data_IF_691164141990
#
_entry.id   IF_691164141990
#
_cell.length_a   1.000
_cell.length_b   1.000
_cell.length_c   1.000
_cell.angle_alpha   90.00
_cell.angle_beta   90.00
_cell.angle_gamma   90.00
#
_symmetry.space_group_name_H-M   'P 1'
#
loop_
_entity.id
_entity.type
_entity.pdbx_description
1 polymer ?
#
# COMPACT_ATOMS: atom_id res chain seq x y z
N UNK A 1 25.45 0.87 -14.39
CA UNK A 1 24.78 2.57 -15.35
C UNK A 1 25.29 3.75 -14.66
N UNK A 2 25.01 4.81 -15.44
CA UNK A 2 25.07 6.43 -15.29
C UNK A 2 23.85 6.37 -14.41
N UNK A 3 24.79 7.53 -13.36
CA UNK A 3 23.54 8.75 -13.13
C UNK A 3 23.25 9.77 -13.91
N UNK A 4 22.04 10.77 -13.59
CA UNK A 4 21.38 11.65 -14.72
C UNK A 4 22.69 13.13 -13.72
N UNK A 5 23.23 13.65 -14.86
CA UNK A 5 24.13 15.01 -14.70
C UNK A 5 22.56 16.16 -14.47
N UNK A 6 21.60 16.33 -15.05
CA UNK A 6 20.50 17.09 -15.18
C UNK A 6 19.53 16.85 -14.91
N UNK A 7 18.43 17.15 -14.84
CA UNK A 7 16.80 17.20 -14.15
C UNK A 7 16.68 16.67 -15.32
N UNK A 8 16.53 17.38 -16.61
CA UNK A 8 15.98 17.00 -18.04
C UNK A 8 15.92 15.40 -18.09
N UNK A 9 17.68 14.45 -17.55
CA UNK A 9 17.92 13.25 -17.67
C UNK A 9 17.28 12.30 -17.26
N UNK A 10 16.52 13.11 -15.51
CA UNK A 10 15.92 12.13 -14.74
C UNK A 10 14.42 11.91 -14.97
N UNK A 11 13.59 13.01 -15.40
CA UNK A 11 12.33 13.43 -15.67
C UNK A 11 12.34 13.17 -17.02
N UNK A 12 12.26 12.61 -17.61
CA UNK A 12 11.96 12.50 -19.20
C UNK A 12 10.30 11.99 -19.14
N UNK A 13 10.05 12.55 -20.62
CA UNK A 13 8.74 12.26 -20.92
C UNK A 13 7.87 10.77 -21.03
N UNK A 14 9.13 9.71 -21.84
CA UNK A 14 9.14 8.35 -21.55
C UNK A 14 8.82 7.95 -19.99
N UNK A 15 9.57 8.39 -19.17
CA UNK A 15 9.42 7.79 -17.54
C UNK A 15 8.09 8.44 -17.08
N UNK A 16 7.37 9.46 -17.15
CA UNK A 16 6.36 9.78 -16.88
C UNK A 16 4.91 8.97 -17.48
N UNK A 17 4.87 8.93 -19.24
CA UNK A 17 4.32 7.77 -19.45
C UNK A 17 3.68 6.58 -19.17
N UNK A 18 5.30 6.43 -18.94
CA UNK A 18 4.97 4.14 -18.38
C UNK A 18 4.87 4.88 -16.85
N UNK A 19 5.08 5.55 -16.21
CA UNK A 19 4.28 6.02 -14.56
C UNK A 19 3.08 5.76 -14.70
N UNK A 20 2.63 6.67 -15.75
CA UNK A 20 0.95 6.61 -15.47
C UNK A 20 0.95 5.17 -16.14
N UNK A 21 0.92 4.55 -17.30
CA UNK A 21 0.48 3.54 -17.65
C UNK A 21 0.77 2.46 -16.54
N UNK A 22 1.75 2.01 -16.09
CA UNK A 22 2.10 1.29 -15.34
C UNK A 22 1.37 1.99 -13.49
N UNK A 23 0.73 2.62 -13.25
CA UNK A 23 0.33 3.31 -12.24
C UNK A 23 -1.30 3.04 -12.41
N UNK A 24 -1.80 2.48 -13.34
CA UNK A 24 -3.21 2.40 -13.90
C UNK A 24 -3.32 0.65 -13.41
N UNK A 25 -2.85 0.13 -14.01
CA UNK A 25 -2.24 -1.35 -13.77
C UNK A 25 -2.31 -1.65 -12.33
N UNK A 26 -0.89 -0.94 -11.69
CA UNK A 26 -0.93 -1.00 -10.23
C UNK A 26 -2.31 -0.89 -9.36
N UNK A 27 -2.53 0.01 -9.60
CA UNK A 27 -3.61 0.86 -9.11
C UNK A 27 -5.09 -0.28 -8.91
N UNK A 28 -5.00 -0.49 -10.20
CA UNK A 28 -5.91 -1.53 -10.14
C UNK A 28 -5.52 -3.18 -9.83
N UNK A 29 -4.43 -3.67 -9.77
CA UNK A 29 -3.76 -4.76 -9.22
C UNK A 29 -4.13 -4.44 -7.57
N UNK A 30 -3.69 -3.58 -7.18
CA UNK A 30 -3.36 -3.15 -6.25
C UNK A 30 -4.98 -2.98 -4.80
N UNK A 31 -5.86 -2.76 -5.46
CA UNK A 31 -7.37 -2.64 -5.57
C UNK A 31 -8.24 -3.89 -4.79
N UNK A 32 -7.89 -4.38 -5.94
CA UNK A 32 -8.35 -6.09 -6.08
C UNK A 32 -7.94 -7.08 -5.12
N UNK A 33 -6.10 -6.65 -4.86
CA UNK A 33 -5.84 -7.44 -4.12
C UNK A 33 -6.32 -7.12 -2.34
N UNK A 34 -5.94 -5.48 -2.28
CA UNK A 34 -6.55 -5.22 -1.07
C UNK A 34 -8.03 -6.03 -0.48
N UNK A 35 -9.06 -5.44 -1.60
CA UNK A 35 -10.35 -5.76 -1.05
C UNK A 35 -10.83 -7.40 -0.83
N UNK A 36 -9.97 -8.31 -1.94
CA UNK A 36 -9.56 -9.69 -1.75
C UNK A 36 -9.04 -10.50 -0.25
N UNK A 37 -7.98 -9.75 -0.04
CA UNK A 37 -7.11 -10.44 1.04
C UNK A 37 -7.25 -9.23 2.49
N UNK A 38 -7.64 -8.08 1.97
CA UNK A 38 -7.35 -7.77 3.41
C UNK A 38 -6.53 -6.73 3.61
N UNK A 39 -4.77 -6.86 2.68
CA UNK A 39 -3.96 -6.65 2.92
C UNK A 39 -3.26 -5.92 1.45
N UNK A 40 -2.30 -5.21 1.47
CA UNK A 40 -1.90 -4.35 0.26
C UNK A 40 -0.45 -4.79 0.21
N UNK A 41 0.18 -5.78 -0.77
CA UNK A 41 1.29 -6.24 -1.01
C UNK A 41 1.79 -4.42 -1.43
N UNK A 42 3.43 -4.36 -0.57
CA UNK A 42 3.97 -3.10 -1.44
C UNK A 42 4.55 -3.58 -2.75
N UNK A 43 3.85 -2.86 -3.70
CA UNK A 43 4.52 -3.22 -4.90
C UNK A 43 6.11 -2.60 -5.54
N UNK A 44 6.45 -1.86 -4.77
CA UNK A 44 8.09 -0.97 -5.56
C UNK A 44 9.03 -2.22 -5.67
N UNK A 45 9.28 -2.61 -5.11
CA UNK A 45 10.29 -3.98 -5.81
C UNK A 45 10.04 -4.44 -7.17
N UNK A 46 9.04 -4.63 -7.24
CA UNK A 46 8.35 -5.59 -9.14
C UNK A 46 8.60 -3.79 -9.69
N UNK A 47 7.95 -2.80 -8.94
CA UNK A 47 8.11 -1.96 -9.87
C UNK A 47 8.97 -1.32 -10.56
N UNK A 48 10.14 -1.37 -9.59
CA UNK A 48 11.52 -1.06 -9.57
C UNK A 48 12.33 -2.04 -11.24
N UNK A 49 11.51 -3.12 -10.73
CA UNK A 49 12.58 -3.69 -11.87
C UNK A 49 11.61 -3.90 -13.46
N UNK A 50 10.22 -3.63 -13.07
CA UNK A 50 9.46 -3.70 -14.92
C UNK A 50 10.17 -1.75 -14.71
N UNK A 51 10.43 -0.96 -14.18
CA UNK A 51 10.67 0.01 -14.82
C UNK A 51 11.59 -0.02 -15.38
N UNK A 52 12.97 -0.10 -14.51
CA UNK A 52 14.09 -0.65 -15.24
C UNK A 52 14.51 -1.50 -16.67
N UNK A 53 13.47 -2.96 -16.44
CA UNK A 53 13.53 -3.45 -17.88
C UNK A 53 12.82 -2.76 -19.14
N UNK A 54 11.40 -2.32 -18.94
CA UNK A 54 10.84 -1.46 -20.28
C UNK A 54 11.48 -0.33 -20.28
N UNK A 55 12.40 0.48 -19.81
CA UNK A 55 13.48 1.38 -19.88
C UNK A 55 14.17 1.13 -20.62
N UNK A 56 14.90 0.44 -20.51
CA UNK A 56 16.29 -0.35 -20.94
C UNK A 56 15.47 -0.96 -22.79
N UNK A 57 14.08 -1.53 -22.86
CA UNK A 57 13.73 -2.34 -23.84
C UNK A 57 13.83 -1.21 -24.58
N UNK A 58 13.42 0.11 -24.27
CA UNK A 58 13.06 1.74 -25.00
C UNK A 58 14.33 2.20 -25.33
N UNK A 59 15.77 1.78 -24.63
CA UNK A 59 16.88 2.37 -24.90
C UNK A 59 17.67 2.50 -23.87
N UNK A 60 18.63 3.58 -24.17
CA UNK A 60 19.65 4.05 -23.02
C UNK A 60 18.40 4.63 -21.90
N UNK A 61 18.87 4.59 -20.32
CA UNK A 61 18.50 4.84 -19.77
C UNK A 61 19.29 4.95 -18.20
N UNK A 62 19.18 6.19 -17.21
CA UNK A 62 19.77 5.80 -16.03
C UNK A 62 18.84 5.58 -14.85
N UNK A 63 19.92 5.34 -13.62
CA UNK A 63 19.19 5.43 -11.87
C UNK A 63 18.16 6.03 -11.87
N UNK A 64 18.12 7.29 -11.96
CA UNK A 64 17.66 8.70 -11.74
C UNK A 64 15.69 8.41 -12.31
N UNK A 65 16.26 7.68 -13.71
CA UNK A 65 14.91 7.90 -14.71
C UNK A 65 14.17 6.66 -14.27
N UNK A 66 14.91 5.88 -13.95
CA UNK A 66 13.91 4.47 -13.45
C UNK A 66 13.38 4.99 -12.29
N UNK A 67 14.53 5.27 -11.19
CA UNK A 67 13.11 6.15 -9.87
C UNK A 67 12.23 6.95 -9.76
N UNK A 68 12.14 8.06 -10.85
CA UNK A 68 10.86 8.53 -11.17
C UNK A 68 9.82 7.52 -11.98
N UNK A 69 10.14 6.88 -12.75
CA UNK A 69 9.13 6.03 -13.41
C UNK A 69 8.85 5.31 -12.48
N UNK A 70 9.15 4.50 -11.71
CA UNK A 70 9.44 3.55 -10.52
C UNK A 70 7.93 4.33 -9.39
N UNK A 71 8.34 5.12 -9.09
CA UNK A 71 8.09 6.13 -8.17
C UNK A 71 6.56 6.48 -8.67
N UNK A 72 6.41 7.16 -9.55
CA UNK A 72 5.19 7.33 -10.44
C UNK A 72 4.28 6.11 -10.93
N UNK A 73 4.51 4.83 -10.90
CA UNK A 73 3.49 3.49 -11.31
C UNK A 73 4.04 3.08 -9.21
N UNK A 74 4.19 3.26 -8.49
CA UNK A 74 4.24 2.56 -7.06
C UNK A 74 3.04 4.08 -6.51
N UNK A 75 2.96 4.50 -6.75
CA UNK A 75 1.97 6.09 -6.08
C UNK A 75 0.94 5.30 -6.28
N UNK A 76 0.10 4.84 -7.64
CA UNK A 76 -0.43 4.03 -7.54
C UNK A 76 -1.53 3.32 -6.76
N UNK A 77 -0.33 2.28 -6.42
CA UNK A 77 -0.65 1.47 -5.07
C UNK A 77 -0.59 2.45 -4.13
N UNK A 78 -0.31 3.15 -3.75
CA UNK A 78 -0.25 3.90 -2.48
C UNK A 78 -2.16 4.37 -1.82
N UNK A 79 -2.33 5.15 -3.33
CA UNK A 79 -3.77 5.86 -3.86
C UNK A 79 -4.70 4.72 -3.40
N UNK A 80 -4.41 3.50 -4.01
CA UNK A 80 -5.39 2.13 -4.19
C UNK A 80 -5.31 1.92 -2.80
N UNK A 81 -4.16 1.90 -1.41
CA UNK A 81 -4.73 1.38 -0.36
C UNK A 81 -5.58 2.54 0.10
N UNK A 82 -5.35 3.83 -0.05
CA UNK A 82 -6.48 4.97 0.49
C UNK A 82 -7.40 4.39 0.58
N UNK A 83 -8.27 4.13 -0.71
CA UNK A 83 -9.50 4.18 -1.99
C UNK A 83 -10.14 2.40 -1.11
N UNK A 84 -9.36 1.41 -1.29
CA UNK A 84 -9.84 0.14 -0.90
C UNK A 84 -10.00 0.04 0.59
N UNK A 85 -9.61 0.37 1.65
CA UNK A 85 -9.58 0.77 2.71
C UNK A 85 -10.84 1.51 3.24
N UNK A 86 -10.98 2.93 2.34
CA UNK A 86 -12.19 3.56 2.83
C UNK A 86 -13.33 3.65 2.03
N UNK A 87 -13.34 3.14 1.00
CA UNK A 87 -14.38 2.49 0.39
C UNK A 87 -15.91 1.72 1.28
N UNK A 88 -15.09 0.30 1.77
CA UNK A 88 -15.98 -0.39 2.15
C UNK A 88 -15.76 0.38 3.97
N UNK A 89 -15.53 1.12 4.34
CA UNK A 89 -15.38 1.46 6.22
C UNK A 89 -16.91 3.03 5.50
N UNK A 90 -17.03 2.84 4.67
CA UNK A 90 -18.29 3.69 4.29
C UNK A 90 -19.45 3.14 4.26
N UNK A 91 -19.77 2.14 3.87
CA UNK A 91 -20.56 0.75 3.73
C UNK A 91 -20.93 -0.02 5.05
N UNK A 92 -19.32 -0.04 5.85
CA UNK A 92 -19.86 -0.63 7.33
C UNK A 92 -20.71 0.51 7.83
N UNK A 93 -20.19 1.96 7.83
CA UNK A 93 -21.33 2.98 8.69
C UNK A 93 -22.46 2.83 8.33
N UNK A 94 -22.62 3.43 6.85
CA UNK A 94 -23.72 3.24 5.90
C UNK A 94 -24.01 2.81 4.98
N UNK A 95 -24.91 1.18 4.73
CA UNK A 95 -25.01 0.29 3.93
C UNK A 95 -25.73 1.01 2.56
N UNK A 96 -26.72 1.86 3.15
CA UNK A 96 -27.22 2.69 1.75
C UNK A 96 -26.12 3.71 0.96
N UNK A 97 -24.78 4.20 1.77
CA UNK A 97 -24.24 5.25 1.06
C UNK A 97 -24.17 4.92 -0.38
N UNK A 98 -23.91 6.00 -1.06
CA UNK A 98 -23.82 5.84 -2.46
C UNK A 98 -22.64 6.72 -2.43
N UNK A 99 -21.54 6.16 -3.09
CA UNK A 99 -20.17 6.87 -3.40
C UNK A 99 -20.20 7.03 -4.74
N UNK A 100 -20.88 8.57 -5.10
CA UNK A 100 -20.60 9.14 -6.55
C UNK A 100 -18.95 9.26 -7.18
N UNK A 101 -18.93 9.05 -8.60
CA UNK A 101 -17.91 9.42 -9.11
C UNK A 101 -16.87 10.66 -8.56
N UNK A 102 -17.61 11.69 -8.77
CA UNK A 102 -17.18 12.77 -8.57
C UNK A 102 -16.52 13.47 -7.47
N UNK A 103 -17.26 12.96 -6.28
CA UNK A 103 -16.90 13.01 -4.99
C UNK A 103 -15.45 12.16 -4.81
N UNK A 104 -15.70 11.20 -4.86
CA UNK A 104 -14.48 9.92 -5.17
C UNK A 104 -13.20 10.76 -5.65
N UNK A 105 -13.51 11.08 -6.97
CA UNK A 105 -12.34 11.78 -7.59
C UNK A 105 -11.91 13.03 -7.08
N UNK A 106 -12.48 13.84 -6.26
CA UNK A 106 -11.71 14.51 -5.42
C UNK A 106 -11.34 14.54 -4.35
N UNK A 107 -11.72 13.74 -3.58
CA UNK A 107 -11.63 13.07 -2.03
C UNK A 107 -9.80 12.35 -2.72
N UNK A 108 -9.98 11.72 -3.66
CA UNK A 108 -8.72 11.05 -4.09
C UNK A 108 -7.64 12.09 -4.62
N UNK A 109 -7.59 12.88 -5.19
CA UNK A 109 -6.92 13.44 -5.88
C UNK A 109 -6.52 14.67 -4.61
N UNK A 110 -7.46 15.49 -3.53
CA UNK A 110 -6.99 15.71 -2.68
C UNK A 110 -5.94 14.77 -1.91
N UNK A 111 -6.62 14.36 -1.12
CA UNK A 111 -5.76 13.32 -0.40
C UNK A 111 -4.57 12.77 -0.96
N UNK A 112 -4.32 12.60 -2.14
CA UNK A 112 -3.07 12.41 -2.63
C UNK A 112 -2.19 13.51 -3.15
N UNK A 113 -2.81 15.00 -3.41
CA UNK A 113 -1.72 15.91 -3.02
C UNK A 113 -1.51 16.21 -1.87
N UNK A 114 -2.70 16.21 -0.53
CA UNK A 114 -2.09 16.27 0.97
C UNK A 114 -0.97 15.53 1.39
N UNK A 115 -1.49 13.97 0.81
CA UNK A 115 -0.24 13.06 1.14
C UNK A 115 1.35 13.72 0.88
N UNK A 116 1.24 14.13 -1.14
CA UNK A 116 3.10 14.63 -1.11
C UNK A 116 3.34 16.10 -0.13
N UNK A 117 2.09 16.52 0.01
CA UNK A 117 2.98 17.84 0.76
C UNK A 117 3.22 17.15 2.05
N UNK A 118 2.69 16.70 2.93
CA UNK A 118 3.20 15.83 3.88
C UNK A 118 4.41 15.18 3.93
N UNK A 119 4.67 14.35 3.06
CA UNK A 119 5.59 13.59 3.15
C UNK A 119 7.17 14.47 2.71
N UNK A 120 6.58 15.36 1.83
CA UNK A 120 7.88 16.24 1.27
C UNK A 120 8.44 17.10 2.87
N UNK A 121 7.12 17.19 3.45
CA UNK A 121 7.53 18.20 5.04
C UNK A 121 8.19 17.33 5.72
N UNK A 122 7.58 15.73 5.41
CA UNK A 122 8.31 14.86 6.86
C UNK A 122 9.72 14.46 6.42
N UNK A 123 9.68 14.00 5.25
CA UNK A 123 11.13 14.00 4.36
C UNK A 123 12.44 14.07 5.12
N UNK A 124 12.99 15.37 5.30
CA UNK A 124 14.12 15.42 5.40
C UNK A 124 14.25 15.63 7.26
N UNK A 125 13.05 15.21 7.75
CA UNK A 125 13.43 15.37 9.59
C UNK A 125 13.76 13.66 9.99
N UNK A 126 12.83 13.01 8.89
CA UNK A 126 13.18 11.34 9.27
C UNK A 126 14.04 10.78 8.39
N UNK A 127 14.28 11.19 7.03
CA UNK A 127 15.61 10.47 6.37
C UNK A 127 16.91 11.20 6.65
N UNK A 128 16.93 12.75 6.75
CA UNK A 128 18.30 12.87 7.11
C UNK A 128 18.47 13.63 8.18
N UNK A 129 17.71 13.96 9.14
CA UNK A 129 18.45 13.79 10.80
C UNK A 129 18.30 12.81 11.66
N UNK A 130 16.66 11.97 11.61
CA UNK A 130 16.85 10.83 11.96
C UNK A 130 17.29 9.35 11.72
N UNK A 131 17.88 9.37 10.18
CA UNK A 131 18.32 8.50 9.72
C UNK A 131 17.70 7.63 9.95
N UNK A 132 16.72 7.37 9.62
CA UNK A 132 16.07 6.21 9.88
C UNK A 132 16.08 5.05 9.13
N UNK A 133 16.08 3.52 8.98
CA UNK A 133 16.62 2.64 7.98
C UNK A 133 15.17 2.59 7.41
N UNK A 134 15.78 2.77 5.89
CA UNK A 134 14.36 2.60 5.10
C UNK A 134 14.44 1.45 4.20
N UNK A 135 14.52 -0.07 4.92
CA UNK A 135 15.31 -1.27 3.86
C UNK A 135 14.35 -1.63 3.00
N UNK A 136 13.31 -0.72 2.73
CA UNK A 136 12.26 -1.27 1.69
C UNK A 136 12.69 -0.34 0.24
N UNK A 137 13.29 0.73 0.65
CA UNK A 137 13.89 2.07 -0.51
C UNK A 137 15.58 1.31 -0.78
N UNK A 138 16.00 0.44 0.18
CA UNK A 138 17.30 0.46 -0.27
C UNK A 138 17.12 -1.24 -0.94
N UNK A 139 16.39 -1.81 -0.59
CA UNK A 139 15.92 -3.12 -1.14
C UNK A 139 15.65 -2.70 -2.90
N UNK A 140 14.96 -1.67 -2.98
CA UNK A 140 14.53 -1.30 -4.45
C UNK A 140 15.64 -1.19 -5.02
N UNK A 141 16.38 -0.10 -4.38
CA UNK A 141 17.43 0.19 -4.82
C UNK A 141 18.65 -0.16 -5.42
N UNK A 142 18.81 -1.65 -4.59
CA UNK A 142 19.81 -2.92 -4.93
C UNK A 142 19.40 -3.59 -5.42
N UNK A 143 17.87 -4.13 -5.66
CA UNK A 143 17.60 -4.80 -7.17
C UNK A 143 17.20 -4.13 -8.24
N UNK A 144 17.46 -2.55 -8.44
CA UNK A 144 17.47 -1.99 -9.69
C UNK A 144 19.08 -2.33 -10.02
N UNK A 145 19.76 -2.43 -9.38
CA UNK A 145 21.24 -2.43 -9.72
C UNK A 145 21.55 -3.42 -9.74
N UNK A 146 21.15 -4.60 -8.90
CA UNK A 146 21.14 -5.58 -9.30
C UNK A 146 20.52 -6.69 -11.08
N UNK A 147 19.91 -5.88 -11.05
CA UNK A 147 18.80 -5.82 -12.18
C UNK A 147 19.60 -5.10 -13.77
N UNK A 148 20.36 -4.24 -13.18
CA UNK A 148 21.21 -3.39 -13.95
C UNK A 148 22.02 -4.48 -14.72
N UNK A 149 22.91 -5.21 -14.15
CA UNK A 149 23.97 -6.20 -13.89
C UNK A 149 23.26 -7.87 -15.50
N UNK A 150 22.16 -7.53 -15.11
CA UNK A 150 21.74 -8.45 -16.17
C UNK A 150 21.84 -9.61 -15.90
N UNK A 151 21.18 -10.71 -16.56
CA UNK A 151 21.42 -12.27 -16.21
C UNK A 151 20.63 -12.98 -15.40
N UNK A 152 20.95 -14.45 -14.83
CA UNK A 152 19.91 -15.09 -14.48
C UNK A 152 18.74 -14.63 -13.32
N UNK A 153 19.03 -13.64 -12.94
CA UNK A 153 17.92 -12.85 -11.92
C UNK A 153 16.86 -12.06 -12.94
N UNK A 154 17.03 -11.68 -13.52
CA UNK A 154 15.59 -11.47 -14.18
C UNK A 154 14.76 -12.48 -15.44
N UNK A 155 15.84 -13.46 -15.56
CA UNK A 155 14.99 -14.84 -15.94
C UNK A 155 13.76 -15.20 -14.94
N UNK A 156 14.65 -15.37 -13.64
CA UNK A 156 13.69 -15.96 -12.61
C UNK A 156 12.49 -14.82 -11.98
N UNK A 157 13.26 -13.60 -12.30
CA UNK A 157 11.39 -12.89 -12.10
C UNK A 157 11.03 -12.55 -13.37
N UNK A 158 11.07 -12.83 -14.88
CA UNK A 158 10.24 -13.19 -15.71
C UNK A 158 9.09 -14.27 -15.90
N UNK A 159 10.61 -15.35 -15.62
CA UNK A 159 9.74 -16.75 -15.35
C UNK A 159 9.10 -17.20 -14.18
N UNK A 160 9.28 -16.77 -13.16
CA UNK A 160 8.22 -16.63 -11.99
C UNK A 160 6.61 -16.02 -12.19
N UNK A 161 7.33 -14.91 -12.62
CA UNK A 161 6.19 -13.95 -13.22
C UNK A 161 5.18 -14.85 -14.23
N UNK A 162 5.52 -15.55 -15.27
CA UNK A 162 4.58 -15.96 -16.35
C UNK A 162 4.06 -17.22 -15.96
N UNK A 163 4.65 -18.36 -14.69
CA UNK A 163 4.40 -19.11 -14.02
C UNK A 163 2.71 -18.73 -13.35
N UNK A 164 3.02 -17.65 -12.19
CA UNK A 164 2.28 -17.34 -11.49
C UNK A 164 1.42 -17.20 -12.23
N UNK A 165 1.34 -15.80 -13.67
CA UNK A 165 0.07 -15.73 -14.28
C UNK A 165 -0.33 -17.18 -14.83
N UNK A 166 -0.11 -18.20 -15.10
CA UNK A 166 -0.71 -19.33 -15.77
C UNK A 166 -1.27 -19.98 -14.91
N UNK A 167 -0.62 -19.98 -13.71
CA UNK A 167 -1.46 -21.55 -12.20
C UNK A 167 -2.74 -20.17 -11.73
N UNK A 168 -2.78 -18.96 -12.09
CA UNK A 168 -3.62 -18.15 -11.66
C UNK A 168 -4.89 -18.25 -11.89
N UNK A 169 -4.34 -18.05 -13.67
CA UNK A 169 -5.91 -18.50 -14.88
C UNK A 169 -6.18 -19.61 -14.91
N UNK A 170 -5.12 -20.61 -14.62
CA UNK A 170 -5.82 -21.52 -14.62
C UNK A 170 -6.90 -22.01 -13.49
N UNK A 171 -6.61 -21.29 -12.16
CA UNK A 171 -7.09 -21.32 -11.07
C UNK A 171 -8.71 -20.56 -11.25
N UNK A 172 -8.13 -19.38 -11.69
CA UNK A 172 -9.85 -18.45 -11.54
C UNK A 172 -10.23 -18.72 -12.91
N UNK A 173 -9.63 -18.18 -13.94
CA UNK A 173 -10.19 -18.53 -15.52
C UNK A 173 -10.79 -19.64 -16.17
N UNK A 174 -9.56 -20.36 -16.00
CA UNK A 174 -10.44 -21.95 -16.47
C UNK A 174 -10.87 -22.54 -15.23
N UNK A 175 -10.48 -22.33 -14.26
CA UNK A 175 -11.18 -23.34 -13.16
C UNK A 175 -10.97 -25.03 -12.90
N UNK A 176 -9.60 -24.86 -13.52
CA UNK A 176 -9.03 -26.48 -13.33
C UNK A 176 -7.99 -26.65 -12.61
N UNK A 177 -7.75 -26.05 -11.58
CA UNK A 177 -7.42 -25.96 -9.84
C UNK A 177 -8.36 -25.27 -9.16
N UNK A 178 -8.49 -25.80 -7.87
CA UNK A 178 -9.31 -25.62 -6.82
C UNK A 178 -8.85 -24.24 -6.05
N UNK A 179 -9.73 -22.84 -6.29
CA UNK A 179 -9.13 -21.93 -5.58
C UNK A 179 -8.64 -21.81 -4.21
N UNK A 180 -9.42 -23.00 -3.27
CA UNK A 180 -9.33 -23.53 -2.14
C UNK A 180 -9.43 -24.92 -2.06
N UNK A 181 -8.23 -25.66 -1.76
CA UNK A 181 -8.22 -27.28 -1.47
C UNK A 181 -8.88 -27.38 0.29
N UNK A 182 -9.81 -27.94 0.30
CA UNK A 182 -10.92 -28.51 1.64
C UNK A 182 -10.90 -29.85 2.10
N UNK A 183 -10.13 -30.58 2.72
CA UNK A 183 -10.16 -31.54 2.95
C UNK A 183 -11.82 -32.46 3.63
N UNK A 184 -12.16 -33.15 2.94
CA UNK A 184 -13.58 -33.88 2.80
C UNK A 184 -13.91 -34.13 4.19
N UNK A 185 -12.83 -34.82 4.76
CA UNK A 185 -12.95 -35.75 5.88
C UNK A 185 -13.20 -35.22 7.33
N UNK A 186 -12.67 -33.55 6.91
CA UNK A 186 -12.24 -32.62 8.23
C UNK A 186 -13.44 -31.90 7.87
N UNK A 187 -14.25 -31.80 6.96
CA UNK A 187 -15.43 -31.15 7.26
C UNK A 187 -16.27 -31.55 7.40
N UNK A 188 -16.50 -32.95 7.23
CA UNK A 188 -17.62 -34.16 7.60
C UNK A 188 -17.64 -34.13 8.89
N UNK A 189 -16.41 -33.51 9.58
CA UNK A 189 -15.99 -33.69 11.20
C UNK A 189 -16.60 -32.34 11.81
N UNK A 190 -16.74 -31.65 10.94
CA UNK A 190 -16.78 -30.10 11.16
C UNK A 190 -16.02 -29.02 11.63
N UNK A 191 -14.30 -29.92 10.79
CA UNK A 191 -13.47 -28.89 10.75
C UNK A 191 -12.92 -28.09 9.90
N UNK A 192 -13.19 -27.07 9.97
CA UNK A 192 -13.35 -26.36 8.45
C UNK A 192 -12.03 -25.68 8.23
N UNK A 193 -11.18 -26.48 8.26
CA UNK A 193 -9.57 -26.46 7.76
C UNK A 193 -9.81 -26.28 5.99
N UNK A 194 -8.96 -25.24 5.46
CA UNK A 194 -8.46 -25.27 3.94
C UNK A 194 -7.41 -24.28 3.70
N UNK A 195 -6.85 -25.09 2.50
CA UNK A 195 -5.74 -24.46 2.27
C UNK A 195 -6.15 -23.74 1.14
N UNK A 196 -5.80 -22.30 0.80
CA UNK A 196 -5.78 -21.33 -0.49
C UNK A 196 -4.51 -21.40 -1.22
N UNK A 197 -5.35 -22.14 -2.63
CA UNK A 197 -4.35 -22.27 -3.33
C UNK A 197 -3.72 -20.87 -4.13
N UNK A 198 -2.64 -20.43 -3.67
CA UNK A 198 -2.37 -18.93 -4.07
C UNK A 198 -0.83 -18.89 -4.09
N UNK A 199 -0.73 -18.26 -5.38
CA UNK A 199 1.24 -18.23 -5.64
C UNK A 199 1.04 -16.99 -5.25
N UNK A 200 0.77 -15.72 -5.21
CA UNK A 200 0.42 -14.75 -4.40
C UNK A 200 0.56 -14.50 -2.68
N UNK A 201 0.03 -15.46 -2.29
CA UNK A 201 -0.08 -15.52 -1.06
C UNK A 201 1.51 -16.40 -0.78
N UNK A 202 1.60 -17.24 -1.18
CA UNK A 202 3.36 -17.64 -0.91
C UNK A 202 4.34 -16.44 -0.79
N UNK A 203 4.25 -15.75 -2.64
CA UNK A 203 4.87 -15.04 -2.47
C UNK A 203 5.53 -13.75 -1.29
N UNK A 204 3.72 -13.42 -1.10
CA UNK A 204 3.80 -12.78 0.29
C UNK A 204 4.66 -13.20 2.04
N UNK A 205 4.66 -14.48 1.36
CA UNK A 205 4.46 -15.15 3.07
C UNK A 205 6.54 -15.54 2.86
N UNK A 206 6.95 -15.38 1.92
CA UNK A 206 8.46 -15.27 2.10
C UNK A 206 9.28 -14.32 1.62
N UNK A 207 8.49 -13.12 0.88
CA UNK A 207 8.58 -11.19 1.71
C UNK A 207 8.70 -10.62 2.85
N UNK A 208 7.60 -11.20 3.66
CA UNK A 208 7.47 -11.18 4.97
C UNK A 208 8.81 -11.79 5.92
N UNK A 209 8.39 -13.07 5.62
CA UNK A 209 9.74 -13.89 6.32
C UNK A 209 9.02 -15.17 6.91
N UNK A 210 9.56 -16.20 7.67
CA UNK A 210 9.23 -16.92 8.28
C UNK A 210 9.01 -16.95 9.92
N UNK A 211 9.46 -16.10 10.69
CA UNK A 211 9.40 -15.03 11.88
C UNK A 211 7.91 -14.13 11.92
N UNK A 212 7.95 -13.24 11.20
CA UNK A 212 6.24 -12.76 10.77
C UNK A 212 4.85 -13.55 10.43
N UNK A 213 4.99 -14.02 9.35
CA UNK A 213 4.27 -14.94 8.99
C UNK A 213 3.64 -16.18 10.08
N UNK A 214 4.92 -16.74 10.85
CA UNK A 214 4.76 -17.49 12.05
C UNK A 214 4.06 -16.80 13.00
N UNK A 215 4.18 -15.58 13.38
CA UNK A 215 3.91 -14.64 14.48
C UNK A 215 2.27 -14.47 13.98
N UNK A 216 1.26 -14.40 12.69
CA UNK A 216 0.34 -14.20 12.18
C UNK A 216 -0.22 -15.32 12.38
N UNK A 217 0.58 -16.44 11.96
CA UNK A 217 -0.57 -17.78 11.94
C UNK A 217 -0.75 -18.15 13.37
N UNK A 218 0.19 -18.07 14.08
CA UNK A 218 -0.06 -18.29 15.62
C UNK A 218 -1.09 -17.47 16.17
N UNK A 219 -1.21 -16.10 16.26
CA UNK A 219 -2.08 -15.07 16.38
C UNK A 219 -3.53 -15.78 15.39
N UNK A 220 -3.36 -15.91 14.47
CA UNK A 220 -4.51 -16.97 13.92
C UNK A 220 -5.09 -18.05 14.42
N UNK A 221 -4.10 -19.11 15.06
CA UNK A 221 -4.29 -20.36 15.80
C UNK A 221 -4.95 -19.93 17.17
N UNK A 222 -4.43 -19.33 17.45
CA UNK A 222 -5.06 -18.71 19.25
C UNK A 222 -5.97 -18.12 19.25
N UNK A 223 -6.19 -17.79 18.21
CA UNK A 223 -7.62 -16.62 18.22
C UNK A 223 -8.64 -17.85 17.67
N UNK A 224 -8.54 -18.68 16.78
CA UNK A 224 -9.68 -19.74 16.40
C UNK A 224 -9.95 -20.76 17.27
N UNK A 225 -9.25 -21.33 17.36
CA UNK A 225 -9.10 -22.63 18.55
C UNK A 225 -8.85 -22.58 20.21
N UNK A 226 -8.62 -21.18 20.21
CA UNK A 226 -8.50 -20.84 21.92
C UNK A 226 -10.01 -19.72 22.00
N UNK A 227 -9.39 -18.54 22.07
CA UNK A 227 -10.21 -17.53 22.39
C UNK A 227 -11.92 -17.51 21.95
N UNK A 228 -12.28 -17.83 20.70
CA UNK A 228 -13.43 -18.09 20.07
C UNK A 228 -14.22 -18.94 20.91
N UNK A 229 -13.61 -19.98 20.88
CA UNK A 229 -14.49 -21.40 21.78
C UNK A 229 -14.31 -21.22 23.08
N UNK A 230 -13.44 -20.17 23.75
CA UNK A 230 -13.58 -19.73 25.39
C UNK A 230 -14.82 -19.14 25.67
N UNK A 231 -14.37 -18.16 24.64
CA UNK A 231 -15.63 -16.97 24.65
C UNK A 231 -16.70 -17.40 24.72
N UNK A 232 -16.74 -18.06 23.47
CA UNK A 232 -18.44 -18.33 22.99
C UNK A 232 -18.63 -19.89 24.28
N UNK A 233 -17.71 -20.81 24.81
CA UNK A 233 -18.23 -21.85 25.49
C UNK A 233 -18.54 -21.35 26.95
N UNK A 234 -17.63 -20.16 27.21
CA UNK A 234 -17.64 -19.79 28.71
C UNK A 234 -19.07 -19.09 28.83
N UNK A 235 -19.80 -18.84 27.99
CA UNK A 235 -21.40 -17.81 28.44
C UNK A 235 -20.57 -15.93 28.16
N UNK A 236 -19.23 -16.04 27.72
CA UNK A 236 -19.05 -14.70 28.14
C UNK A 236 -19.69 -13.73 26.60
N UNK A 237 -19.64 -14.31 25.60
CA UNK A 237 -19.56 -13.30 24.41
C UNK A 237 -20.11 -14.34 23.56
N UNK A 238 -20.93 -13.70 22.54
CA UNK A 238 -21.58 -14.45 21.40
C UNK A 238 -20.98 -15.16 20.44
N UNK A 239 -21.06 -15.89 19.27
CA UNK A 239 -20.25 -15.94 18.25
C UNK A 239 -19.59 -14.85 17.28
N UNK A 240 -20.79 -14.21 17.10
CA UNK A 240 -20.54 -12.76 16.68
C UNK A 240 -19.86 -11.70 16.94
N UNK A 241 -20.16 -11.80 18.56
CA UNK A 241 -19.12 -10.75 19.18
C UNK A 241 -18.03 -10.82 19.28
N UNK A 242 -17.54 -12.60 19.57
CA UNK A 242 -15.79 -12.99 19.63
C UNK A 242 -15.57 -12.67 18.11
N UNK A 243 -16.19 -13.22 17.05
CA UNK A 243 -15.33 -12.91 15.89
C UNK A 243 -15.26 -11.61 15.63
N UNK A 244 -16.08 -10.33 15.62
CA UNK A 244 -15.93 -9.15 15.79
C UNK A 244 -14.64 -8.56 16.22
N UNK A 245 -14.73 -8.86 17.80
CA UNK A 245 -13.79 -8.54 18.72
C UNK A 245 -12.29 -9.04 18.47
N UNK A 246 -12.22 -10.20 17.71
CA UNK A 246 -10.76 -10.87 16.97
C UNK A 246 -10.49 -10.10 16.08
N UNK A 247 -11.52 -9.74 14.92
CA UNK A 247 -10.79 -8.64 13.99
C UNK A 247 -10.77 -6.93 14.27
N UNK A 248 -11.63 -6.52 15.00
CA UNK A 248 -10.85 -4.87 15.62
C UNK A 248 -9.72 -5.29 16.36
N UNK A 249 -9.26 -6.17 17.48
CA UNK A 249 -8.12 -6.08 18.18
C UNK A 249 -6.90 -5.39 17.51
N UNK A 250 -6.61 -6.39 16.07
CA UNK A 250 -5.25 -6.08 15.51
C UNK A 250 -5.43 -4.64 14.88
N UNK A 251 -6.81 -3.83 14.51
CA UNK A 251 -7.13 -2.75 13.96
C UNK A 251 -6.42 -1.99 15.24
N UNK A 252 -7.11 -1.69 16.82
CA UNK A 252 -6.52 -1.06 17.62
C UNK A 252 -5.33 -1.02 17.62
N UNK A 253 -5.26 -2.11 18.04
CA UNK A 253 -3.38 -1.80 18.14
C UNK A 253 -2.69 -1.36 16.80
N UNK A 254 -3.21 -1.33 15.74
CA UNK A 254 -2.55 -0.70 14.39
C UNK A 254 -2.45 1.36 14.94
N UNK A 255 -3.98 1.48 15.02
CA UNK A 255 -4.29 2.72 15.23
C UNK A 255 -3.83 3.30 16.15
N UNK A 256 -3.78 2.76 17.50
CA UNK A 256 -3.26 3.13 18.76
C UNK A 256 -1.24 3.43 18.71
N UNK A 257 -0.85 2.20 18.14
CA UNK A 257 0.51 2.54 17.88
C UNK A 257 0.56 3.74 16.72
N UNK A 258 -0.29 4.39 15.71
CA UNK A 258 -0.17 5.63 15.21
C UNK A 258 -0.43 6.85 15.84
N UNK A 259 -1.43 6.55 16.35
CA UNK A 259 -1.45 7.73 17.43
C UNK A 259 -0.65 7.95 18.58
N UNK A 260 0.19 6.83 18.50
CA UNK A 260 1.42 7.44 20.07
C UNK A 260 2.74 7.92 18.92
N UNK A 261 2.37 7.27 17.88
CA UNK A 261 3.86 8.07 16.99
C UNK A 261 3.81 9.30 16.94
N UNK A 262 2.28 9.98 16.25
CA UNK A 262 1.95 11.22 16.52
C UNK A 262 2.41 12.07 17.09
N UNK A 263 1.63 11.53 18.49
CA UNK A 263 2.19 12.15 19.97
C UNK A 263 3.09 12.22 20.41
N UNK A 264 4.01 11.32 20.41
CA UNK A 264 5.61 11.01 20.49
C UNK A 264 6.11 11.66 19.64
N UNK A 265 5.92 11.29 17.99
CA UNK A 265 7.14 11.66 17.41
C UNK A 265 7.04 12.94 16.30
N UNK A 266 5.97 13.17 16.30
CA UNK A 266 5.81 14.45 15.45
C UNK A 266 4.94 15.36 16.24
N UNK A 267 4.35 15.78 17.19
CA UNK A 267 3.70 16.98 17.81
C UNK A 267 5.00 17.38 18.48
N UNK A 268 5.42 16.74 19.20
CA UNK A 268 6.88 17.54 19.96
C UNK A 268 7.81 18.23 18.88
N UNK A 269 7.68 18.16 17.76
CA UNK A 269 8.44 18.52 16.40
C UNK A 269 8.15 18.83 15.87
N UNK A 270 6.45 19.24 15.63
CA UNK A 270 5.85 20.03 14.92
C UNK A 270 6.21 21.10 14.15
N UNK A 271 6.97 22.23 15.03
CA UNK A 271 7.67 23.67 14.88
C UNK A 271 8.88 23.19 13.60
N UNK A 272 9.34 22.28 14.00
CA UNK A 272 11.21 22.03 13.41
C UNK A 272 10.45 21.27 12.02
N UNK A 273 9.27 20.27 11.89
CA UNK A 273 9.02 19.84 10.62
C UNK A 273 7.94 20.36 9.35
N UNK A 274 7.23 21.17 10.14
CA UNK A 274 6.59 22.04 9.57
C UNK A 274 7.01 23.29 9.58
N UNK A 275 7.43 24.01 10.54
CA UNK A 275 8.19 25.41 10.36
C UNK A 275 8.57 25.95 8.70
N UNK A 276 9.42 24.68 7.84
CA UNK A 276 9.34 24.94 6.46
C UNK A 276 8.11 25.23 5.70
N UNK A 277 6.87 24.69 6.05
CA UNK A 277 5.71 24.47 5.21
C UNK A 277 5.81 26.34 5.34
N UNK A 278 5.69 27.29 6.20
CA UNK A 278 5.17 28.61 6.31
C UNK A 278 6.44 29.74 5.70
N UNK A 279 8.03 29.38 6.67
CA UNK A 279 8.69 30.09 6.26
C UNK A 279 9.36 30.01 4.41
N UNK A 280 8.93 29.22 4.01
CA UNK A 280 9.79 28.51 2.62
C UNK A 280 11.05 28.63 2.21
N UNK A 281 11.64 28.47 3.91
CA UNK A 281 13.20 27.82 4.36
C UNK A 281 13.20 26.40 4.38
N UNK A 282 13.87 25.85 2.94
CA UNK A 282 14.21 24.62 2.74
C UNK A 282 14.24 23.79 1.64
N UNK A 283 14.51 22.26 1.83
CA UNK A 283 15.49 22.47 0.02
C UNK A 283 14.20 22.09 -0.98
N UNK A 284 13.11 22.26 -0.41
CA UNK A 284 11.81 22.10 -1.16
C UNK A 284 11.17 23.21 -1.15
N UNK A 285 10.76 24.60 -1.79
CA UNK A 285 9.86 25.39 -2.14
C UNK A 285 8.79 24.58 -1.83
N UNK A 286 7.95 24.83 -0.67
CA UNK A 286 7.05 24.41 -0.10
C UNK A 286 5.72 25.63 -0.15
N UNK A 287 6.09 27.30 -0.34
CA UNK A 287 4.86 28.20 -0.01
C UNK A 287 3.99 28.14 -0.61
N UNK A 288 3.64 27.08 -2.14
CA UNK A 288 1.93 27.44 -1.97
C UNK A 288 1.42 26.31 -1.13
N UNK A 289 2.05 25.32 -0.57
CA UNK A 289 1.69 24.44 0.36
C UNK A 289 0.38 25.01 1.19
N UNK A 290 0.27 25.87 2.33
CA UNK A 290 -0.96 26.45 2.52
C UNK A 290 -1.59 27.14 1.61
N UNK A 291 -1.77 27.17 0.62
CA UNK A 291 -2.68 27.63 -0.44
C UNK A 291 -3.35 26.82 -1.16
N UNK A 292 -2.75 25.86 -1.50
CA UNK A 292 -3.08 24.14 -1.30
C UNK A 292 -3.67 23.54 -1.15
N UNK A 293 -3.45 23.83 0.27
CA UNK A 293 -4.45 22.94 1.47
C UNK A 293 -5.84 23.92 1.92
N UNK A 294 -6.00 24.88 1.40
CA UNK A 294 -7.03 25.82 1.63
C UNK A 294 -7.77 26.03 0.72
N UNK A 295 -7.27 25.50 -0.58
CA UNK A 295 -8.30 25.28 -1.79
C UNK A 295 -8.72 23.34 -1.82
N UNK A 296 -7.66 22.95 -0.86
CA UNK A 296 -8.26 21.32 -1.09
C UNK A 296 -9.54 21.23 0.08
N UNK A 297 -8.84 22.02 0.91
CA UNK A 297 -10.65 22.47 2.28
C UNK A 297 -12.05 23.19 0.78
N UNK A 298 -11.50 23.86 0.38
CA UNK A 298 -12.46 24.75 -0.18
C UNK A 298 -13.04 23.65 -1.34
N UNK A 299 -11.90 22.50 -2.18
CA UNK A 299 -12.52 22.05 -2.68
C UNK A 299 -13.78 20.35 -1.88
N UNK A 300 -13.09 20.09 -0.88
CA UNK A 300 -13.43 18.88 0.21
C UNK A 300 -15.29 19.09 0.24
N UNK A 301 -15.64 20.91 0.82
CA UNK A 301 -16.41 21.26 1.46
C UNK A 301 -17.77 21.53 0.32
N UNK A 302 -17.53 22.20 -1.05
CA UNK A 302 -18.14 22.21 -2.12
C UNK A 302 -18.94 21.17 -2.56
N UNK A 303 -17.19 20.42 -3.17
CA UNK A 303 -18.14 19.00 -4.18
C UNK A 303 -18.00 17.98 -3.48
N UNK A 304 -17.49 17.33 -2.39
CA UNK A 304 -17.83 16.18 -1.70
C UNK A 304 -18.75 16.43 -0.76
N UNK A 305 -19.26 17.57 -0.36
CA UNK A 305 -20.38 17.59 0.50
C UNK A 305 -19.68 17.32 2.03
N UNK A 306 -18.35 17.52 2.00
CA UNK A 306 -17.96 16.99 3.52
C UNK A 306 -18.11 18.39 4.25
N UNK A 307 -18.56 18.48 5.71
CA UNK A 307 -19.19 19.83 6.33
C UNK A 307 -17.56 20.38 7.01
N UNK A 308 -17.82 21.37 6.80
CA UNK A 308 -16.50 22.53 7.28
C UNK A 308 -15.73 22.08 8.58
N UNK A 309 -16.31 21.38 9.43
CA UNK A 309 -15.65 21.36 10.91
C UNK A 309 -15.11 19.54 10.28
N UNK A 310 -15.32 19.18 9.70
CA UNK A 310 -14.99 17.72 9.21
C UNK A 310 -14.15 17.94 8.45
N UNK A 311 -13.91 18.86 7.64
CA UNK A 311 -13.42 19.09 6.17
C UNK A 311 -11.70 19.51 6.65
N UNK A 312 -11.74 20.69 7.44
CA UNK A 312 -10.76 21.26 8.35
C UNK A 312 -10.19 20.23 9.54
N UNK A 313 -10.46 19.24 9.81
CA UNK A 313 -9.83 18.27 10.90
C UNK A 313 -9.06 17.31 10.22
N UNK A 314 -9.86 16.77 9.18
CA UNK A 314 -9.14 15.81 8.01
C UNK A 314 -7.61 16.43 7.48
N UNK A 315 -8.12 17.66 7.09
CA UNK A 315 -6.62 18.47 6.28
C UNK A 315 -5.76 18.80 6.94
#
# INVERSE_FOLDING_TARGET
MSYASSFEEQFTWRAVILGVIGSIIITTSSMYVALRMGALPWPTIFVAILSLTVLKALGRTNLNEINVTHTAMSAGGMVAGGVAFTIPGIWMLDKNATVGFAPLLVVTLAGTVLGVIIVASIRRHFIEVEQLPFPMGIAAAETVLAGDEGGQKAKWLFGSLGVAALLTALRDQWQKIPGAWTPPALWARNIQFGLWVSPMAVGIGYLIGPFFTGTWFLGAALSYLLFIPLAVNGGYLSMEAATALKNSLGIGLIVGAGVGVLLKGVLPKAREIFGPLLGGTGDINLRWAPLTVAAIIFLLTTVAGIGFLPTLVTV
#
